data_IF_225839978653
#
_entry.id   IF_225839978653
#
_cell.length_a   1.000
_cell.length_b   1.000
_cell.length_c   1.000
_cell.angle_alpha   90.00
_cell.angle_beta   90.00
_cell.angle_gamma   90.00
#
_symmetry.space_group_name_H-M   'P 1'
#
loop_
_entity.id
_entity.type
_entity.pdbx_description
1 polymer ?
#
# COMPACT_ATOMS: atom_id res chain seq x y z
N UNK A 1 -8.39 -15.63 5.12
CA UNK A 1 -8.01 -15.12 4.59
C UNK A 1 -6.91 -14.41 5.13
N UNK A 2 -6.76 -13.67 6.00
CA UNK A 2 -5.72 -12.87 6.81
C UNK A 2 -4.72 -13.79 7.65
N UNK A 3 -4.77 -14.22 8.19
CA UNK A 3 -4.07 -15.83 8.67
C UNK A 3 -3.43 -16.54 7.61
N UNK A 4 -3.79 -16.92 6.59
CA UNK A 4 -2.98 -17.81 5.37
C UNK A 4 -2.45 -16.89 4.42
N UNK A 5 -2.44 -15.23 4.78
CA UNK A 5 -1.59 -14.54 4.18
C UNK A 5 -0.30 -14.28 4.91
N UNK A 6 -0.59 -14.03 6.06
CA UNK A 6 0.38 -13.77 7.01
C UNK A 6 1.46 -14.99 7.29
N UNK A 7 0.46 -16.28 7.52
CA UNK A 7 1.70 -17.41 7.36
C UNK A 7 2.33 -17.55 6.82
N UNK A 8 1.79 -16.87 5.20
CA UNK A 8 3.33 -17.28 4.00
C UNK A 8 4.57 -17.63 4.42
N UNK A 9 5.25 -18.52 4.16
CA UNK A 9 6.90 -18.49 4.22
C UNK A 9 7.78 -17.33 3.54
N UNK A 10 7.43 -16.02 2.97
CA UNK A 10 8.05 -15.00 3.32
C UNK A 10 7.89 -14.19 3.91
N UNK A 11 6.33 -14.00 4.19
CA UNK A 11 6.14 -12.78 5.42
C UNK A 11 6.92 -13.42 6.47
N UNK A 12 6.83 -14.67 7.11
CA UNK A 12 7.43 -14.98 8.30
C UNK A 12 8.90 -15.19 8.21
N UNK A 13 9.48 -15.03 7.62
CA UNK A 13 10.77 -15.35 7.17
C UNK A 13 11.45 -13.66 6.94
N UNK A 14 10.85 -13.02 6.42
CA UNK A 14 11.91 -11.87 6.23
C UNK A 14 11.47 -10.69 7.29
N UNK A 15 10.10 -11.23 8.03
CA UNK A 15 9.62 -10.08 9.17
C UNK A 15 10.34 -10.66 10.16
N UNK A 16 10.39 -11.81 10.89
CA UNK A 16 11.14 -12.49 11.44
C UNK A 16 12.18 -12.45 11.91
N UNK A 17 13.20 -12.54 10.37
CA UNK A 17 14.81 -12.59 10.61
C UNK A 17 15.33 -10.97 11.23
N UNK A 18 14.53 -10.09 10.64
CA UNK A 18 14.67 -8.66 11.31
C UNK A 18 13.98 -8.45 12.93
N UNK A 19 13.29 -9.01 12.79
CA UNK A 19 12.49 -8.79 14.29
C UNK A 19 13.33 -9.40 15.46
N UNK A 20 13.82 -10.47 15.00
CA UNK A 20 15.18 -11.35 15.55
C UNK A 20 16.35 -10.27 15.90
N UNK A 21 16.32 -9.47 15.37
CA UNK A 21 17.47 -8.14 15.63
C UNK A 21 17.59 -7.25 16.73
N UNK A 22 16.46 -6.96 17.24
CA UNK A 22 15.88 -6.25 18.42
C UNK A 22 14.51 -6.57 19.08
N UNK A 23 13.46 -7.06 18.70
CA UNK A 23 12.38 -7.21 19.62
C UNK A 23 12.68 -7.74 21.00
N UNK A 24 13.02 -9.21 21.12
CA UNK A 24 13.54 -9.55 22.07
C UNK A 24 14.05 -8.85 23.27
N UNK A 25 15.33 -8.00 22.66
CA UNK A 25 15.93 -6.90 23.30
C UNK A 25 14.99 -6.03 24.09
N UNK A 26 13.99 -5.53 23.60
CA UNK A 26 13.30 -4.43 23.37
C UNK A 26 12.22 -5.06 24.69
N UNK A 27 11.84 -5.99 24.11
CA UNK A 27 10.79 -6.99 25.39
C UNK A 27 11.62 -6.93 26.51
N UNK A 28 12.43 -7.63 26.94
CA UNK A 28 13.31 -7.69 28.44
C UNK A 28 13.57 -6.27 28.69
N UNK A 29 13.98 -5.29 28.24
CA UNK A 29 14.07 -3.80 29.00
C UNK A 29 12.56 -3.34 29.09
N UNK A 30 11.43 -3.46 28.59
CA UNK A 30 10.26 -2.80 28.91
C UNK A 30 9.91 -3.87 30.13
N UNK A 31 9.95 -5.47 30.47
CA UNK A 31 9.81 -5.94 31.42
C UNK A 31 10.44 -5.63 32.67
N UNK A 32 11.85 -5.45 32.26
CA UNK A 32 12.73 -4.55 33.59
C UNK A 32 11.99 -3.19 33.66
N UNK A 33 11.40 -2.31 33.14
CA UNK A 33 11.25 -0.83 33.17
C UNK A 33 9.75 -1.07 34.34
N UNK A 34 9.09 -2.32 33.61
CA UNK A 34 7.58 -2.21 34.11
C UNK A 34 7.51 -3.29 35.24
N UNK A 35 8.17 -4.22 35.46
CA UNK A 35 8.30 -5.04 36.42
C UNK A 35 7.24 -6.07 36.13
N UNK A 36 7.38 -6.33 35.08
CA UNK A 36 5.89 -7.21 34.27
C UNK A 36 7.02 -7.71 33.37
N UNK A 37 6.29 -8.96 33.30
CA UNK A 37 6.40 -10.31 31.84
C UNK A 37 6.35 -9.97 30.51
N UNK A 38 6.74 -8.88 30.17
CA UNK A 38 6.79 -8.26 28.61
C UNK A 38 7.33 -9.51 27.84
N UNK A 39 6.78 -10.00 26.72
CA UNK A 39 7.44 -10.57 25.67
C UNK A 39 7.29 -10.08 24.88
N UNK A 40 7.85 -10.91 23.58
CA UNK A 40 8.34 -10.08 22.32
C UNK A 40 6.77 -10.51 21.23
N UNK A 41 6.05 -11.17 22.04
CA UNK A 41 4.70 -10.84 20.92
C UNK A 41 4.36 -9.96 21.54
N UNK A 42 4.21 -9.39 22.64
CA UNK A 42 3.86 -8.06 23.37
C UNK A 42 4.10 -6.50 22.66
N UNK A 43 5.99 -6.68 22.30
CA UNK A 43 6.25 -5.57 21.48
C UNK A 43 5.26 -5.07 20.54
N UNK A 44 4.67 -6.08 19.45
CA UNK A 44 4.16 -5.24 18.03
C UNK A 44 2.79 -5.14 19.00
N UNK A 45 2.24 -5.71 20.04
CA UNK A 45 0.66 -5.13 20.19
C UNK A 45 0.94 -3.69 20.74
N UNK A 46 2.05 -3.28 21.31
CA UNK A 46 1.92 -2.07 22.15
C UNK A 46 2.20 -0.95 20.88
N UNK A 47 3.15 -1.04 20.27
CA UNK A 47 3.36 -0.29 18.96
C UNK A 47 1.50 -0.03 18.50
N UNK A 48 1.15 -0.82 17.94
CA UNK A 48 -0.05 -0.53 17.40
C UNK A 48 -1.39 -0.13 18.37
N UNK A 49 -1.28 -0.33 19.55
CA UNK A 49 -1.97 0.31 20.94
C UNK A 49 -1.27 1.57 20.74
N UNK A 50 -0.30 2.25 20.70
CA UNK A 50 0.56 3.19 20.94
C UNK A 50 -0.32 4.30 19.92
N UNK A 51 -0.23 3.63 18.29
CA UNK A 51 -0.60 4.31 17.09
C UNK A 51 -1.90 4.41 17.42
N UNK A 52 -3.07 3.59 17.78
CA UNK A 52 -4.68 3.51 18.07
C UNK A 52 -4.58 5.03 19.20
N UNK A 53 -4.33 4.72 20.21
CA UNK A 53 -4.18 5.97 21.40
C UNK A 53 -4.04 7.45 20.68
N UNK A 54 -2.89 7.33 19.75
CA UNK A 54 -2.62 8.76 19.21
C UNK A 54 -3.95 9.00 18.38
N UNK A 55 -3.80 7.95 17.27
CA UNK A 55 -5.52 8.63 16.79
C UNK A 55 -6.68 8.42 17.04
N UNK A 56 -6.81 8.32 18.16
CA UNK A 56 -8.44 8.36 18.98
C UNK A 56 -8.36 9.27 19.75
N UNK A 57 -7.36 9.54 20.54
CA UNK A 57 -7.11 10.11 21.86
C UNK A 57 -6.15 11.55 21.64
N UNK A 58 -5.54 11.69 20.85
CA UNK A 58 -4.41 12.64 20.07
C UNK A 58 -3.21 12.65 21.69
N UNK A 59 -2.96 11.55 22.14
CA UNK A 59 -2.48 10.92 22.81
C UNK A 59 -1.07 10.22 23.21
N UNK A 60 0.17 10.53 23.22
CA UNK A 60 1.43 9.61 22.95
C UNK A 60 2.03 9.66 24.36
N UNK A 61 1.76 10.18 25.19
CA UNK A 61 2.05 10.15 26.74
C UNK A 61 2.46 8.44 27.49
N UNK A 62 1.20 7.57 27.30
CA UNK A 62 1.12 6.44 27.42
C UNK A 62 1.98 5.02 26.79
N UNK A 63 1.21 4.64 25.81
CA UNK A 63 1.73 3.56 25.26
C UNK A 63 3.08 3.82 24.72
N UNK A 64 3.09 5.03 23.51
CA UNK A 64 4.19 5.66 22.94
C UNK A 64 5.50 5.83 23.77
N UNK A 65 5.34 6.33 25.16
CA UNK A 65 6.08 6.28 25.80
C UNK A 65 6.82 5.02 26.43
N UNK A 66 6.45 3.48 26.15
CA UNK A 66 7.24 2.88 26.40
C UNK A 66 7.75 2.17 25.68
N UNK A 67 7.88 2.95 24.22
CA UNK A 67 8.34 2.35 23.30
C UNK A 67 9.95 3.18 22.98
N UNK A 68 10.10 4.54 23.65
CA UNK A 68 10.95 5.52 23.76
C UNK A 68 12.19 4.30 24.82
N UNK A 69 13.73 4.61 24.73
CA UNK A 69 14.17 4.05 25.59
C UNK A 69 14.86 4.89 26.56
N UNK A 70 14.65 4.32 27.60
CA UNK A 70 15.20 4.93 28.77
C UNK A 70 16.20 6.13 28.98
N UNK A 71 15.83 7.36 29.09
CA UNK A 71 16.56 8.16 29.23
C UNK A 71 17.23 8.09 30.88
N UNK A 72 18.08 7.34 31.11
CA UNK A 72 18.63 7.34 32.22
C UNK A 72 20.46 7.71 31.80
N UNK A 73 20.67 8.93 31.78
CA UNK A 73 22.22 9.39 32.31
C UNK A 73 22.06 10.97 33.68
N UNK A 74 22.65 10.71 34.55
CA UNK A 74 22.36 10.90 35.67
C UNK A 74 23.68 12.11 35.39
N UNK A 75 24.60 12.30 34.41
CA UNK A 75 25.19 13.41 33.67
C UNK A 75 24.47 13.76 32.26
N UNK A 76 24.42 14.95 32.30
CA UNK A 76 23.60 15.40 31.18
C UNK A 76 24.40 15.68 30.22
N UNK A 77 24.61 14.56 29.27
CA UNK A 77 25.16 14.23 28.11
C UNK A 77 23.94 13.25 27.24
N UNK A 78 23.20 13.84 26.67
CA UNK A 78 22.15 12.71 26.09
C UNK A 78 22.39 12.11 24.98
N UNK A 79 23.34 11.03 25.52
CA UNK A 79 23.09 10.20 23.90
C UNK A 79 22.18 10.06 23.52
N UNK A 80 21.06 10.36 22.51
CA UNK A 80 20.14 10.86 21.75
C UNK A 80 20.38 9.34 20.77
N UNK A 81 20.61 7.82 21.35
CA UNK A 81 20.11 7.04 20.49
C UNK A 81 18.42 7.55 20.10
N UNK A 82 18.42 8.14 18.97
CA UNK A 82 17.60 8.68 18.41
C UNK A 82 15.94 8.28 19.41
N UNK A 83 14.90 9.01 19.35
CA UNK A 83 13.25 8.65 19.91
C UNK A 83 12.81 8.06 18.77
N UNK A 84 13.37 8.19 17.73
CA UNK A 84 12.83 7.26 16.12
C UNK A 84 13.72 6.58 16.01
N UNK A 85 14.53 5.38 16.55
CA UNK A 85 15.34 4.45 16.03
C UNK A 85 14.51 2.78 16.29
N UNK A 86 13.77 2.82 17.45
CA UNK A 86 12.91 2.25 17.97
C UNK A 86 11.79 2.04 17.05
N UNK A 87 10.93 3.37 16.74
CA UNK A 87 9.97 3.62 15.84
C UNK A 87 10.13 3.03 14.48
N UNK A 88 11.58 3.79 14.19
CA UNK A 88 11.74 3.06 12.42
C UNK A 88 11.91 2.06 12.20
N UNK A 89 12.52 0.72 13.47
CA UNK A 89 12.71 -0.53 13.58
C UNK A 89 11.47 -0.87 13.55
N UNK A 90 10.26 -0.12 14.39
CA UNK A 90 9.13 -0.68 14.52
C UNK A 90 8.01 -0.73 12.86
N UNK A 91 8.92 0.37 12.14
CA UNK A 91 8.23 0.40 10.93
C UNK A 91 8.70 -0.36 9.91
N UNK A 92 10.00 -0.57 10.03
CA UNK A 92 10.62 -1.75 8.96
C UNK A 92 9.94 -2.67 8.62
N UNK A 93 9.76 -3.24 10.24
CA UNK A 93 9.22 -4.34 10.69
C UNK A 93 7.94 -4.71 9.98
N UNK A 94 6.94 -3.48 10.38
CA UNK A 94 5.38 -3.62 9.42
C UNK A 94 5.66 -3.36 7.84
N UNK A 95 6.81 -2.88 7.06
CA UNK A 95 7.16 -2.64 6.00
C UNK A 95 7.04 -4.01 5.59
N UNK A 96 8.29 -5.11 6.31
CA UNK A 96 8.59 -6.06 5.29
C UNK A 96 7.47 -7.19 5.35
N UNK A 97 6.37 -7.00 6.74
CA UNK A 97 5.49 -7.59 6.67
C UNK A 97 4.31 -7.59 5.53
N UNK A 98 4.34 -6.14 5.53
CA UNK A 98 3.32 -6.03 4.10
C UNK A 98 3.61 -5.72 3.06
N UNK A 99 4.83 -5.67 2.72
CA UNK A 99 5.32 -6.28 1.10
C UNK A 99 5.03 -7.65 0.92
N UNK A 100 5.21 -8.41 1.30
CA UNK A 100 5.54 -9.64 0.80
C UNK A 100 3.80 -10.13 1.99
N UNK A 101 2.84 -9.56 2.21
CA UNK A 101 1.86 -9.84 2.15
C UNK A 101 0.58 -9.00 1.52
N UNK A 102 0.59 -7.87 1.01
CA UNK A 102 -0.47 -6.91 0.56
C UNK A 102 -0.04 -6.11 -0.33
N UNK A 103 1.84 -5.78 -0.39
CA UNK A 103 2.63 -5.30 -1.53
C UNK A 103 3.07 -6.00 -2.41
N UNK A 104 3.94 -5.14 -2.87
CA UNK A 104 4.63 -5.89 -4.54
C UNK A 104 5.80 -7.03 -4.10
N UNK A 105 5.74 -7.54 -3.02
CA UNK A 105 6.76 -8.05 -2.99
C UNK A 105 5.80 -9.61 -3.41
N UNK A 106 4.48 -10.28 -3.53
CA UNK A 106 4.12 -10.98 -4.53
C UNK A 106 3.33 -10.50 -5.47
N UNK A 107 3.97 -10.49 -6.75
CA UNK A 107 3.21 -10.26 -8.20
C UNK A 107 2.10 -10.01 -8.14
N UNK A 108 1.51 -11.36 -7.52
CA UNK A 108 -0.18 -11.20 -7.29
C UNK A 108 -0.92 -10.57 -7.18
N UNK A 109 -0.14 -10.21 -6.10
CA UNK A 109 -1.17 -8.37 -5.22
C UNK A 109 -0.92 -7.21 -6.10
N UNK A 110 -0.40 -7.33 -6.79
CA UNK A 110 -0.44 -6.21 -7.89
C UNK A 110 -1.85 -6.34 -9.06
N UNK A 111 -1.83 -7.27 -9.42
CA UNK A 111 -3.11 -8.65 -10.22
C UNK A 111 -4.38 -8.11 -9.30
N UNK A 112 -4.62 -8.00 -8.19
CA UNK A 112 -5.79 -7.79 -7.70
C UNK A 112 -6.66 -6.83 -7.55
N UNK A 113 -5.74 -5.47 -8.04
CA UNK A 113 -5.99 -3.85 -8.26
C UNK A 113 -6.58 -3.79 -9.74
N UNK A 114 -6.59 -4.95 -10.86
CA UNK A 114 -6.60 -4.69 -12.15
C UNK A 114 -7.90 -4.63 -11.97
N UNK A 115 -9.01 -5.01 -11.35
CA UNK A 115 -10.48 -4.99 -11.47
C UNK A 115 -10.83 -3.30 -11.01
N UNK A 116 -10.56 -2.73 -9.70
CA UNK A 116 -10.52 -1.38 -9.88
C UNK A 116 -9.89 -0.38 -10.50
N UNK A 117 -9.16 -0.72 -11.00
CA UNK A 117 -8.01 0.11 -12.26
C UNK A 117 -8.91 0.26 -13.45
N UNK A 118 -9.97 -1.06 -13.77
CA UNK A 118 -10.79 -1.20 -15.04
C UNK A 118 -11.95 -0.29 -14.67
N UNK A 119 -12.70 -0.13 -13.43
CA UNK A 119 -13.49 0.38 -13.47
C UNK A 119 -13.41 2.07 -12.82
N UNK A 120 -11.99 2.51 -13.06
CA UNK A 120 -11.94 4.01 -12.99
C UNK A 120 -11.89 4.16 -14.48
N UNK A 121 -10.47 3.33 -14.81
CA UNK A 121 -10.71 3.81 -16.27
C UNK A 121 -12.01 4.12 -17.09
N UNK A 122 -12.91 2.95 -16.94
CA UNK A 122 -14.18 3.04 -17.59
C UNK A 122 -15.12 4.36 -17.12
N UNK A 123 -15.06 4.59 -15.98
CA UNK A 123 -15.17 6.15 -15.27
C UNK A 123 -14.69 7.14 -16.04
N UNK A 124 -13.55 7.73 -16.30
CA UNK A 124 -12.79 8.37 -17.09
C UNK A 124 -13.19 8.20 -18.39
N UNK A 125 -13.56 7.19 -19.21
CA UNK A 125 -13.66 7.29 -20.54
C UNK A 125 -15.02 7.67 -20.70
N UNK A 126 -15.60 7.14 -19.81
CA UNK A 126 -17.22 7.83 -19.91
C UNK A 126 -17.47 9.40 -19.86
N UNK A 127 -16.59 9.96 -18.87
CA UNK A 127 -16.46 11.57 -18.55
C UNK A 127 -15.58 12.16 -19.82
N UNK A 128 -14.79 11.74 -20.42
CA UNK A 128 -14.16 12.78 -21.26
C UNK A 128 -14.89 11.99 -22.66
N UNK A 129 -15.68 11.10 -22.92
CA UNK A 129 -16.04 10.58 -24.74
C UNK A 129 -17.13 12.15 -24.51
N UNK A 130 -17.98 12.57 -23.61
CA UNK A 130 -19.30 13.31 -23.57
C UNK A 130 -18.97 14.51 -23.83
N UNK A 131 -19.83 15.40 -24.69
CA UNK A 131 -19.22 17.11 -25.37
C UNK A 131 -18.84 17.35 -24.01
N UNK A 132 -18.47 18.30 -23.83
CA UNK A 132 -18.22 19.63 -22.74
C UNK A 132 -19.05 20.20 -22.32
N UNK A 133 -20.61 20.51 -23.20
CA UNK A 133 -21.94 21.08 -23.12
C UNK A 133 -22.69 20.70 -21.87
N UNK A 134 -22.15 21.25 -20.85
CA UNK A 134 -23.34 21.15 -19.40
C UNK A 134 -24.41 20.39 -19.40
N UNK A 135 -24.30 19.29 -19.37
CA UNK A 135 -25.51 18.30 -19.13
C UNK A 135 -25.10 18.11 -17.74
N UNK A 136 -26.57 18.78 -16.82
CA UNK A 136 -26.74 18.37 -15.54
C UNK A 136 -26.57 16.79 -15.34
N UNK A 137 -26.41 15.72 -15.79
CA UNK A 137 -26.37 14.35 -16.01
C UNK A 137 -24.73 13.93 -16.49
N UNK A 138 -23.96 14.88 -16.11
CA UNK A 138 -22.42 14.26 -16.43
C UNK A 138 -22.20 13.99 -15.09
N UNK A 139 -21.22 12.44 -14.61
CA UNK A 139 -20.66 12.10 -13.77
C UNK A 139 -19.17 13.04 -13.11
N UNK A 140 -19.71 13.94 -12.17
CA UNK A 140 -18.56 14.77 -11.28
C UNK A 140 -17.82 14.12 -10.28
N UNK A 141 -18.01 12.75 -9.65
CA UNK A 141 -16.89 12.44 -8.92
C UNK A 141 -17.73 11.20 -8.61
N UNK A 142 -16.60 10.02 -8.25
CA UNK A 142 -17.31 8.85 -8.08
C UNK A 142 -16.33 8.76 -6.96
N UNK A 143 -16.52 8.47 -5.29
CA UNK A 143 -16.02 8.43 -3.96
C UNK A 143 -16.46 6.49 -3.60
N UNK A 144 -15.15 6.29 -3.57
CA UNK A 144 -14.95 4.82 -3.18
C UNK A 144 -14.14 4.19 -2.19
N UNK A 145 -14.60 3.56 -1.08
CA UNK A 145 -15.04 3.60 0.08
C UNK A 145 -13.88 1.65 0.44
N UNK A 146 -12.92 1.46 0.87
CA UNK A 146 -12.42 0.53 1.22
C UNK A 146 -11.39 -0.17 2.01
N UNK A 147 -10.30 -1.01 2.43
CA UNK A 147 -9.68 -0.50 3.33
C UNK A 147 -8.35 -0.62 3.08
N UNK A 148 -6.91 -0.88 3.81
CA UNK A 148 -5.65 0.01 3.49
C UNK A 148 -5.07 -0.79 1.90
N UNK A 149 -5.56 -2.28 1.98
CA UNK A 149 -5.75 -3.48 1.03
C UNK A 149 -5.84 -3.14 -0.24
N UNK A 150 -6.83 -1.95 -0.30
CA UNK A 150 -7.47 -1.51 -2.04
C UNK A 150 -6.70 -0.57 -2.11
N UNK A 151 -5.99 0.61 -1.43
CA UNK A 151 -4.52 1.28 -1.37
C UNK A 151 -3.36 1.01 -1.89
N UNK A 152 -3.09 -0.13 -1.12
CA UNK A 152 -1.95 -1.29 -1.31
C UNK A 152 -1.88 -1.73 -2.69
N UNK A 153 -2.81 -2.65 -2.83
CA UNK A 153 -3.07 -2.99 -4.49
C UNK A 153 -3.38 -2.09 -5.36
N UNK A 154 -3.92 -1.46 -5.23
CA UNK A 154 -4.26 -0.04 -6.50
C UNK A 154 -2.77 0.45 -6.58
N UNK A 155 -2.37 0.78 -5.59
CA UNK A 155 -0.56 1.35 -5.82
C UNK A 155 -0.08 0.56 -6.39
N UNK A 156 0.59 -1.13 -5.80
CA UNK A 156 0.87 -1.71 -6.80
C UNK A 156 0.63 -2.18 -7.85
N UNK A 157 -1.01 -2.20 -8.27
CA UNK A 157 -1.24 -2.17 -9.94
C UNK A 157 -0.45 -0.91 -10.72
N UNK A 158 -0.42 0.28 -10.14
CA UNK A 158 -0.39 1.71 -10.95
C UNK A 158 1.24 1.18 -11.20
N UNK A 159 1.94 0.29 -10.21
CA UNK A 159 3.58 0.30 -9.88
C UNK A 159 3.85 1.56 -9.12
N UNK A 160 3.45 2.04 -8.13
CA UNK A 160 4.19 3.43 -7.58
C UNK A 160 4.72 2.27 -6.52
N UNK A 161 5.47 3.84 -5.60
CA UNK A 161 6.20 2.56 -4.51
C UNK A 161 7.02 1.50 -4.82
N UNK A 162 7.57 1.32 -6.15
CA UNK A 162 8.10 0.13 -6.76
C UNK A 162 9.66 0.04 -6.04
N UNK A 163 10.01 -0.85 -4.95
CA UNK A 163 11.58 -0.54 -4.76
C UNK A 163 11.80 -1.64 -5.71
N UNK A 164 13.68 -0.71 -5.89
CA UNK A 164 14.58 -1.46 -6.43
C UNK A 164 15.08 -2.48 -5.91
N UNK A 165 14.32 -3.64 -6.45
CA UNK A 165 14.40 -5.19 -5.90
C UNK A 165 13.75 -5.40 -4.50
N UNK A 166 13.85 -6.68 -4.07
CA UNK A 166 12.59 -7.21 -3.04
C UNK A 166 13.77 -6.55 -1.71
N UNK A 167 12.86 -6.12 -0.71
CA UNK A 167 12.80 -5.38 0.64
C UNK A 167 13.20 -6.70 1.29
N UNK A 168 14.02 -7.21 2.02
CA UNK A 168 14.69 -8.03 3.24
C UNK A 168 14.91 -7.55 4.17
N UNK A 169 14.91 -8.95 5.09
CA UNK A 169 15.81 -8.61 6.58
C UNK A 169 16.76 -8.06 6.48
N UNK A 170 17.74 -8.80 5.60
CA UNK A 170 19.42 -8.15 5.90
C UNK A 170 19.69 -7.01 5.18
N UNK A 171 19.21 -5.98 4.55
CA UNK A 171 19.33 -5.04 3.85
C UNK A 171 19.87 -3.77 5.17
N UNK A 172 20.89 -3.07 4.61
CA UNK A 172 21.60 -2.20 5.34
C UNK A 172 20.74 -1.15 5.94
N UNK A 173 21.19 -0.49 6.94
CA UNK A 173 20.59 1.04 7.32
C UNK A 173 20.33 2.10 6.45
N UNK A 174 21.33 2.31 5.40
CA UNK A 174 21.01 3.27 4.40
C UNK A 174 20.16 2.71 3.54
N UNK A 175 20.09 1.63 3.37
CA UNK A 175 19.07 0.51 2.08
C UNK A 175 17.60 0.98 2.53
N UNK A 176 17.51 0.50 4.13
CA UNK A 176 16.21 1.18 4.71
C UNK A 176 15.66 2.51 4.25
N UNK A 177 16.54 2.97 4.90
CA UNK A 177 16.42 4.51 4.94
C UNK A 177 15.97 5.23 3.39
N UNK A 178 16.50 4.28 2.31
CA UNK A 178 16.33 5.13 1.01
C UNK A 178 14.85 3.86 0.44
N UNK A 179 14.31 2.61 1.06
CA UNK A 179 13.21 2.15 0.76
C UNK A 179 12.26 2.68 0.12
N UNK A 180 11.92 2.22 -0.53
CA UNK A 180 10.06 2.60 -1.80
C UNK A 180 8.98 2.51 -1.24
N UNK A 181 9.28 1.30 -0.79
CA UNK A 181 8.33 1.06 -0.30
C UNK A 181 7.86 1.06 1.51
N UNK A 182 7.12 1.75 1.99
CA UNK A 182 6.82 3.04 3.23
C UNK A 182 5.59 3.02 3.09
N UNK A 183 4.81 2.17 4.29
CA UNK A 183 3.07 1.84 4.12
C UNK A 183 2.81 3.50 4.89
N UNK A 184 3.71 3.63 6.29
CA UNK A 184 3.45 5.08 6.63
C UNK A 184 3.35 6.08 5.83
N UNK A 185 3.93 6.39 4.53
CA UNK A 185 3.56 7.09 3.75
C UNK A 185 2.24 7.09 2.85
N UNK A 186 1.69 6.16 2.54
CA UNK A 186 1.36 6.38 1.29
C UNK A 186 -0.35 5.36 1.87
N UNK A 187 -0.41 4.39 3.18
CA UNK A 187 -1.35 3.78 3.73
C UNK A 187 -1.64 4.10 5.19
N UNK A 188 -1.70 5.01 5.39
CA UNK A 188 -1.86 5.39 6.93
C UNK A 188 -3.47 5.55 7.15
N UNK A 189 -3.98 5.50 8.23
CA UNK A 189 -5.02 5.70 8.74
C UNK A 189 -5.63 7.01 7.93
N UNK A 190 -7.07 6.61 7.33
CA UNK A 190 -7.98 7.52 6.35
C UNK A 190 -6.89 7.92 5.33
N UNK A 191 -5.70 7.31 4.76
CA UNK A 191 -5.45 7.10 3.41
C UNK A 191 -5.97 7.25 2.20
N UNK A 192 -6.21 8.23 1.48
CA UNK A 192 -6.96 8.16 0.38
C UNK A 192 -6.21 8.49 -1.26
N UNK A 193 -6.93 7.80 -2.51
CA UNK A 193 -5.82 8.35 -3.54
C UNK A 193 -7.04 9.16 -4.37
N UNK A 194 -6.76 9.97 -4.93
CA UNK A 194 -8.05 10.77 -6.12
C UNK A 194 -7.42 10.60 -7.07
N UNK A 195 -8.07 10.47 -8.35
CA UNK A 195 -7.58 10.70 -9.94
C UNK A 195 -8.61 12.06 -10.05
N UNK A 196 -8.33 13.06 -10.63
CA UNK A 196 -8.32 14.29 -11.06
C UNK A 196 -8.59 14.07 -12.35
N UNK A 197 -9.31 14.04 -12.95
CA UNK A 197 -10.03 14.39 -14.77
C UNK A 197 -9.89 15.91 -14.99
N UNK A 198 -8.72 16.36 -15.68
CA UNK A 198 -9.23 17.34 -16.12
C UNK A 198 -9.31 17.76 -17.72
N UNK A 199 -10.68 18.24 -18.35
CA UNK A 199 -10.78 18.53 -19.64
C UNK A 199 -10.59 19.40 -20.62
N UNK A 200 -9.98 19.52 -21.99
CA UNK A 200 -9.89 20.91 -22.74
C UNK A 200 -11.19 21.35 -22.93
N UNK A 201 -10.77 22.92 -23.04
CA UNK A 201 -11.97 23.61 -23.29
C UNK A 201 -12.68 23.79 -24.66
N UNK A 202 -11.76 23.49 -25.47
CA UNK A 202 -12.06 23.65 -26.78
C UNK A 202 -13.07 22.19 -27.16
N UNK A 203 -13.78 22.00 -28.61
CA UNK A 203 -14.68 21.22 -29.33
C UNK A 203 -14.25 20.66 -30.24
N UNK A 204 -12.53 20.52 -30.64
CA UNK A 204 -12.20 19.98 -31.83
C UNK A 204 -12.20 19.03 -32.41
N UNK A 205 -12.61 17.88 -31.07
CA UNK A 205 -12.52 16.43 -31.27
C UNK A 205 -13.57 15.69 -30.60
N UNK A 206 -13.91 14.39 -31.22
CA UNK A 206 -14.98 13.59 -30.33
C UNK A 206 -14.45 12.48 -29.96
N UNK A 207 -13.17 11.96 -30.07
CA UNK A 207 -12.07 11.22 -29.13
C UNK A 207 -11.75 11.89 -27.76
N UNK A 208 -12.18 10.87 -26.41
CA UNK A 208 -11.41 11.05 -25.24
C UNK A 208 -9.89 11.88 -25.08
N UNK A 209 -9.89 12.73 -24.54
CA UNK A 209 -8.89 13.80 -24.35
C UNK A 209 -9.22 14.37 -23.12
N UNK A 210 -8.05 14.37 -22.41
CA UNK A 210 -7.74 15.35 -21.02
C UNK A 210 -6.21 14.91 -20.54
N UNK A 211 -6.25 15.27 -19.15
CA UNK A 211 -5.05 15.15 -18.27
C UNK A 211 -5.60 14.35 -17.04
N UNK A 212 -5.11 13.46 -15.87
CA UNK A 212 -5.26 12.95 -15.35
C UNK A 212 -4.03 13.67 -14.22
N UNK A 213 -4.66 13.40 -12.92
CA UNK A 213 -3.32 13.74 -11.98
C UNK A 213 -4.13 12.99 -10.66
N UNK A 214 -3.21 12.49 -10.55
CA UNK A 214 -3.03 11.35 -9.14
C UNK A 214 -2.80 12.16 -7.83
N UNK A 215 -3.38 12.41 -7.05
CA UNK A 215 -2.96 12.50 -5.61
C UNK A 215 -2.84 11.45 -4.56
N UNK A 216 -2.63 11.55 -3.67
CA UNK A 216 -2.24 10.01 -2.92
C UNK A 216 -1.52 11.07 -1.16
N UNK A 217 -2.89 10.52 -0.56
CA UNK A 217 -3.00 11.68 0.51
C UNK A 217 -2.65 12.85 0.57
N UNK A 218 -3.35 13.54 -0.56
CA UNK A 218 -3.79 14.85 -1.35
C UNK A 218 -2.57 15.64 -2.15
N UNK A 219 -0.93 14.79 -1.80
CA UNK A 219 -0.02 15.34 -2.45
C UNK A 219 -0.08 14.44 -3.89
N UNK A 220 0.24 15.67 -4.62
CA UNK A 220 0.74 14.87 -6.33
C UNK A 220 1.68 13.89 -6.47
N UNK A 221 1.00 12.65 -7.16
CA UNK A 221 2.50 11.45 -7.55
C UNK A 221 2.18 11.82 -8.85
N UNK A 222 3.66 11.49 -9.31
CA UNK A 222 3.75 10.96 -10.37
C UNK A 222 3.77 9.88 -11.14
N UNK A 223 2.66 9.42 -11.68
CA UNK A 223 2.03 8.51 -12.33
C UNK A 223 3.68 7.52 -13.29
N UNK A 224 4.03 6.49 -12.85
CA UNK A 224 4.91 5.62 -13.79
C UNK A 224 4.56 5.69 -15.12
N UNK A 225 5.09 6.42 -16.10
CA UNK A 225 5.72 6.57 -17.89
C UNK A 225 4.10 7.03 -18.00
N UNK A 226 4.25 7.80 -17.57
CA UNK A 226 3.22 9.29 -17.79
C UNK A 226 4.67 10.79 -17.84
N UNK A 227 3.78 11.80 -19.23
CA UNK A 227 4.05 12.69 -19.17
C UNK A 227 5.64 13.65 -18.73
N UNK A 228 6.74 12.50 -19.52
CA UNK A 228 8.09 12.56 -19.06
C UNK A 228 8.38 13.30 -17.53
N UNK A 229 7.85 12.40 -17.25
CA UNK A 229 7.54 12.48 -14.75
C UNK A 229 6.87 13.95 -14.56
N UNK A 230 6.53 14.11 -15.73
CA UNK A 230 5.20 15.20 -15.00
C UNK A 230 3.72 14.93 -13.98
N UNK A 231 3.29 15.83 -13.25
CA UNK A 231 2.20 15.07 -12.32
C UNK A 231 1.29 14.98 -13.17
N UNK A 232 0.84 15.67 -14.22
CA UNK A 232 -0.30 15.75 -15.05
C UNK A 232 0.12 14.69 -16.61
N UNK A 233 -0.65 13.50 -16.17
CA UNK A 233 -0.39 12.56 -17.16
C UNK A 233 -1.79 13.08 -18.34
N UNK A 234 -1.32 12.88 -19.69
CA UNK A 234 -1.99 13.07 -21.05
C UNK A 234 -3.18 11.50 -20.79
N UNK A 235 -4.49 11.29 -21.37
CA UNK A 235 -5.25 10.65 -20.96
C UNK A 235 -5.21 9.40 -21.99
N UNK A 236 -3.83 9.42 -23.16
CA UNK A 236 -3.68 8.33 -23.55
C UNK A 236 -2.72 7.55 -23.04
N UNK A 237 -1.45 8.28 -22.47
CA UNK A 237 -0.58 7.81 -21.73
C UNK A 237 -0.74 7.12 -20.78
N UNK A 238 -2.40 7.55 -19.71
CA UNK A 238 -2.10 6.58 -18.61
C UNK A 238 -3.04 5.64 -19.17
N UNK A 239 -3.75 5.32 -20.33
CA UNK A 239 -4.41 4.02 -20.87
C UNK A 239 -3.84 2.98 -21.10
N UNK A 240 -2.66 3.98 -21.82
CA UNK A 240 -1.09 3.05 -22.09
C UNK A 240 -0.66 2.67 -21.37
N UNK A 241 -0.42 3.00 -19.97
CA UNK A 241 0.22 2.65 -18.74
C UNK A 241 -0.80 1.53 -18.45
N UNK A 242 -1.89 1.78 -18.25
CA UNK A 242 -2.65 0.68 -17.80
C UNK A 242 -2.66 -0.47 -18.55
N UNK A 243 -2.84 -0.76 -20.10
CA UNK A 243 -2.41 -1.87 -20.56
C UNK A 243 -1.10 -2.29 -20.46
N UNK A 244 -0.08 -1.64 -20.29
CA UNK A 244 0.96 -2.23 -20.14
C UNK A 244 1.15 -3.11 -18.60
N UNK A 245 -0.10 -2.67 -18.08
CA UNK A 245 0.32 -3.27 -16.41
C UNK A 245 -1.13 -4.36 -16.45
N UNK A 246 -1.52 -4.97 -18.35
CA UNK A 246 -2.05 -5.90 -18.24
C UNK A 246 -3.78 -5.75 -17.99
N UNK A 247 -4.00 -4.46 -17.99
CA UNK A 247 -5.57 -3.93 -18.03
C UNK A 247 -6.44 -5.31 -18.83
N UNK A 248 -6.03 -5.22 -19.96
CA UNK A 248 -6.46 -6.05 -20.91
C UNK A 248 -6.83 -7.16 -20.90
N UNK A 249 -5.67 -8.17 -19.99
CA UNK A 249 -6.03 -9.44 -19.53
C UNK A 249 -6.51 -9.32 -18.24
N UNK A 250 -7.26 -8.26 -17.44
CA UNK A 250 -7.25 -8.75 -15.93
C UNK A 250 -8.70 -9.88 -16.42
N UNK A 251 -8.32 -11.00 -15.62
CA UNK A 251 -9.40 -11.97 -15.37
C UNK A 251 -9.19 -12.27 -13.66
N UNK A 252 -9.82 -11.28 -13.03
CA UNK A 252 -9.83 -11.21 -11.76
C UNK A 252 -10.56 -12.56 -10.78
N UNK A 253 -11.98 -13.11 -11.18
CA UNK A 253 -12.76 -13.81 -11.27
C UNK A 253 -12.05 -15.62 -11.74
N UNK A 254 -11.28 -15.58 -12.77
CA UNK A 254 -10.34 -16.67 -12.99
C UNK A 254 -9.48 -17.39 -12.22
N UNK A 255 -9.04 -15.69 -11.74
CA UNK A 255 -7.39 -15.84 -11.10
C UNK A 255 -7.65 -16.22 -9.95
N UNK A 256 -9.15 -15.80 -9.13
CA UNK A 256 -9.32 -15.94 -7.82
C UNK A 256 -10.48 -16.93 -7.48
N UNK A 257 -10.81 -17.98 -8.64
CA UNK A 257 -11.70 -18.96 -8.16
C UNK A 257 -12.85 -18.50 -8.19
N UNK A 258 -13.61 -16.75 -8.40
CA UNK A 258 -14.50 -16.53 -7.82
C UNK A 258 -15.37 -16.96 -8.64
N UNK A 259 -16.80 -17.86 -8.03
CA UNK A 259 -18.06 -18.04 -9.25
C UNK A 259 -18.86 -16.52 -9.50
N UNK A 260 -19.14 -16.53 -11.07
CA UNK A 260 -19.74 -15.23 -10.86
C UNK A 260 -20.61 -15.82 -9.78
N UNK A 261 -21.34 -14.17 -9.40
CA UNK A 261 -22.46 -14.43 -8.79
C UNK A 261 -23.81 -14.40 -9.67
N UNK A 262 -24.52 -15.59 -10.25
CA UNK A 262 -24.92 -16.17 -10.58
C UNK A 262 -25.58 -17.40 -9.58
N UNK A 263 -26.64 -17.47 -9.53
CA UNK A 263 -27.43 -18.38 -8.83
C UNK A 263 -27.94 -19.27 -9.83
N UNK A 264 -26.81 -20.29 -9.40
CA UNK A 264 -27.29 -21.79 -9.80
C UNK A 264 -25.53 -22.66 -9.48
N UNK A 265 -25.54 -23.23 -8.05
CA UNK A 265 -24.31 -24.38 -8.41
C UNK A 265 -24.60 -25.49 -8.70
N UNK A 266 -23.81 -25.78 -9.82
CA UNK A 266 -23.49 -27.09 -10.54
C UNK A 266 -21.89 -27.06 -10.90
N UNK A 267 -21.11 -28.06 -10.74
CA UNK A 267 -20.32 -28.28 -10.65
C UNK A 267 -19.40 -28.09 -12.01
N UNK A 268 -18.30 -27.07 -12.61
CA UNK A 268 -17.67 -26.81 -13.56
C UNK A 268 -16.14 -27.08 -13.35
N UNK A 269 -15.73 -27.97 -14.04
CA UNK A 269 -13.96 -28.40 -14.24
C UNK A 269 -13.50 -26.61 -14.12
N UNK A 270 -12.20 -26.27 -13.68
CA UNK A 270 -11.89 -25.06 -14.58
C UNK A 270 -10.72 -25.21 -15.49
N UNK A 271 -11.40 -24.94 -16.65
CA UNK A 271 -10.20 -24.70 -17.99
C UNK A 271 -10.12 -23.42 -18.37
N UNK A 272 -9.53 -22.85 -16.89
CA UNK A 272 -9.45 -21.14 -17.55
C UNK A 272 -7.79 -20.78 -18.02
N UNK A 273 -7.62 -20.39 -19.32
CA UNK A 273 -6.65 -19.50 -20.45
C UNK A 273 -6.07 -18.71 -19.12
N UNK A 274 -6.93 -18.27 -17.79
CA UNK A 274 -5.90 -16.92 -17.64
C UNK A 274 -4.94 -16.78 -17.66
N UNK A 275 -4.00 -15.89 -17.67
CA UNK A 275 -2.62 -15.65 -17.14
C UNK A 275 -2.26 -15.08 -16.43
N UNK A 276 -2.47 -15.82 -14.87
CA UNK A 276 -2.53 -14.75 -13.78
C UNK A 276 -1.28 -13.95 -13.50
N UNK A 277 -0.98 -13.17 -12.47
CA UNK A 277 0.56 -12.83 -11.41
C UNK A 277 1.14 -14.13 -11.01
N UNK A 278 2.03 -14.58 -10.85
CA UNK A 278 2.88 -15.15 -9.98
C UNK A 278 2.59 -15.18 -8.44
N UNK A 279 2.22 -16.15 -8.32
CA UNK A 279 2.24 -15.87 -6.28
C UNK A 279 3.28 -16.11 -5.56
N UNK A 280 4.61 -16.20 -6.36
CA UNK A 280 5.90 -16.81 -5.99
C UNK A 280 6.20 -15.13 -5.54
N UNK A 281 7.10 -15.44 -4.41
CA UNK A 281 7.83 -14.60 -3.68
C UNK A 281 8.54 -13.97 -4.34
N UNK A 282 8.90 -12.58 -4.88
CA UNK A 282 10.22 -12.06 -5.19
C UNK A 282 11.14 -12.04 -4.63
N UNK A 283 12.48 -12.79 -5.31
CA UNK A 283 13.92 -12.67 -4.40
C UNK A 283 14.73 -11.47 -4.52
#
# INVERSE_FOLDING_TARGET
WIEGILDTPAVIRQQGLYDETFIPALAQSLSTRLQANITAEDVPVIYSTCGYEVSVYDDASTWCQMLLPAIVDDNKDIVVESKAETFVKLEISTDLREFYSTGPGIPFNAGIGCKLATSILQSIETVLSKPSAANVNTLRGQLKFGHFETIMFFSGYLGLYNQTGALKAGMTPEQYATRGFRTSIFSQLSANMALEVYRPIDNISNEPRGLIRLLVNEIPVVIPGCGNGSIFCEFSEFKSHLIRRGIDKCDFNACCGVKSCSSNLSSVVFTSNATCPSMVPIE
#
